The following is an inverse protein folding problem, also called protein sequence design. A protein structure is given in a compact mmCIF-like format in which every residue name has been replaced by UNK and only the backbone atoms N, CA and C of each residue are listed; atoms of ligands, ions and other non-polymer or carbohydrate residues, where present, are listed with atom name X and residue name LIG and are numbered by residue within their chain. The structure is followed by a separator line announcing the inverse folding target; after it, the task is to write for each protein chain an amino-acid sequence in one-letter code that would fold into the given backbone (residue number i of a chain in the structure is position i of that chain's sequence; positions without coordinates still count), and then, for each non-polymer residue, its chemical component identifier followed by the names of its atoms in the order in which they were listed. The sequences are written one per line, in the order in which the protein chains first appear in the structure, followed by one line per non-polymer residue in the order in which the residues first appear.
data_IF_378620230105
#
_entry.id   IF_378620230105
#
_cell.length_a   1.000
_cell.length_b   1.000
_cell.length_c   1.000
_cell.angle_alpha   90.00
_cell.angle_beta   90.00
_cell.angle_gamma   90.00
#
_symmetry.space_group_name_H-M   'P 1'
#
loop_
_entity.id
_entity.type
_entity.pdbx_description
1 polymer ?
#
# COMPACT_ATOMS: atom_id res chain seq x y z
N UNK A 1 12.51 2.20 -19.74
CA UNK A 1 12.09 1.59 -18.75
C UNK A 1 12.52 1.25 -17.69
N UNK A 2 12.50 1.55 -16.40
CA UNK A 2 13.60 1.28 -14.91
C UNK A 2 13.40 0.23 -14.77
N UNK A 3 14.60 -0.94 -14.42
CA UNK A 3 14.49 -2.14 -14.29
C UNK A 3 13.84 -2.29 -12.92
N UNK A 4 13.04 -3.20 -13.02
CA UNK A 4 11.54 -3.15 -11.35
C UNK A 4 12.58 -3.77 -10.54
N UNK A 5 13.57 -4.70 -11.14
CA UNK A 5 14.94 -4.71 -9.83
C UNK A 5 15.28 -3.62 -8.85
N UNK A 6 15.40 -2.85 -9.65
CA UNK A 6 16.11 -1.66 -9.00
C UNK A 6 15.27 -0.96 -7.66
N UNK A 7 14.10 -1.37 -8.10
CA UNK A 7 13.05 -0.60 -6.78
C UNK A 7 12.94 -1.78 -5.84
N UNK A 8 12.47 -2.94 -6.39
CA UNK A 8 13.01 -4.31 -5.53
C UNK A 8 14.02 -4.41 -4.58
N UNK A 9 15.31 -4.29 -4.89
CA UNK A 9 16.51 -4.23 -4.50
C UNK A 9 16.26 -2.73 -2.85
N UNK A 10 15.76 -1.74 -3.62
CA UNK A 10 15.77 -0.34 -2.32
C UNK A 10 14.73 -0.61 -1.45
N UNK A 11 13.46 -1.56 -2.14
CA UNK A 11 12.60 -1.53 -1.21
C UNK A 11 12.92 -2.88 0.12
N UNK A 12 13.84 -3.91 -0.52
CA UNK A 12 14.67 -4.59 0.37
C UNK A 12 15.49 -4.11 1.50
N UNK A 13 16.40 -3.05 1.23
CA UNK A 13 17.36 -2.33 1.62
C UNK A 13 17.00 -1.79 2.32
N UNK A 14 16.03 -0.63 2.54
CA UNK A 14 15.39 -0.29 3.51
C UNK A 14 14.62 -0.81 4.51
N UNK A 15 13.56 -1.93 4.24
CA UNK A 15 12.56 -2.51 5.27
C UNK A 15 14.29 -3.26 6.02
N UNK A 16 15.07 -3.81 5.62
CA UNK A 16 16.06 -4.27 6.47
C UNK A 16 16.69 -3.43 7.26
N UNK A 17 17.23 -2.00 6.92
CA UNK A 17 18.02 -0.99 7.75
C UNK A 17 16.88 -0.73 8.77
N UNK A 18 15.43 -0.47 8.55
CA UNK A 18 14.78 -0.07 10.01
C UNK A 18 14.21 -1.44 10.65
N UNK A 19 14.37 -2.50 10.16
CA UNK A 19 14.52 -3.98 10.94
C UNK A 19 15.44 -4.08 11.49
N UNK A 20 16.70 -3.55 11.36
CA UNK A 20 17.89 -3.72 12.37
C UNK A 20 18.22 -2.63 13.16
N UNK A 21 17.80 -1.83 13.07
CA UNK A 21 17.95 -0.69 13.23
C UNK A 21 16.62 0.00 14.68
N UNK A 22 15.65 -1.25 15.08
CA UNK A 22 14.74 -1.05 15.43
C UNK A 22 14.27 -2.28 15.62
N UNK A 23 14.99 -3.07 16.15
CA UNK A 23 15.00 -4.43 16.35
C UNK A 23 13.34 -4.87 17.57
N UNK A 24 13.60 -4.23 18.44
CA UNK A 24 12.50 -4.59 19.81
C UNK A 24 11.01 -3.55 19.15
N UNK A 25 11.22 -2.35 18.71
CA UNK A 25 10.02 -1.83 18.14
C UNK A 25 9.79 -1.89 16.84
N UNK A 26 8.62 -2.60 16.67
CA UNK A 26 8.08 -2.50 15.33
C UNK A 26 7.08 -1.79 14.50
N UNK A 27 6.59 -1.30 15.53
CA UNK A 27 5.25 -0.21 15.40
C UNK A 27 6.29 0.94 14.69
N UNK A 28 7.00 1.30 15.70
CA UNK A 28 8.59 2.78 14.69
C UNK A 28 8.71 2.22 13.81
N UNK A 29 9.09 0.89 13.62
CA UNK A 29 9.87 0.91 11.99
C UNK A 29 8.78 0.97 11.25
N UNK A 30 7.12 0.19 11.17
CA UNK A 30 6.51 0.21 10.59
C UNK A 30 5.94 1.52 10.35
N UNK A 31 5.78 2.31 11.19
CA UNK A 31 5.42 4.21 10.82
C UNK A 31 6.78 4.86 10.26
N UNK A 32 7.90 4.44 10.25
CA UNK A 32 8.59 5.05 9.63
C UNK A 32 8.72 4.95 8.24
N UNK A 33 8.26 3.08 7.60
CA UNK A 33 8.47 2.83 6.31
C UNK A 33 6.86 3.57 5.50
N UNK A 34 5.98 3.09 6.62
CA UNK A 34 4.34 3.83 6.60
C UNK A 34 4.75 5.56 6.03
N UNK A 35 5.97 6.27 6.55
CA UNK A 35 5.61 7.69 6.41
C UNK A 35 6.82 7.97 4.83
N UNK A 36 7.70 7.09 4.58
CA UNK A 36 8.27 6.72 3.47
C UNK A 36 7.06 6.76 2.38
N UNK A 37 6.90 5.65 2.52
CA UNK A 37 5.21 4.98 1.62
C UNK A 37 4.10 6.34 1.71
N UNK A 38 4.24 6.78 2.41
CA UNK A 38 3.07 8.14 1.94
C UNK A 38 3.64 9.36 1.21
N UNK A 39 4.87 9.48 1.49
CA UNK A 39 5.42 10.61 0.84
C UNK A 39 5.53 9.90 -0.73
N UNK A 40 6.12 9.23 -1.18
CA UNK A 40 6.32 8.72 -2.38
C UNK A 40 4.66 8.69 -2.94
N UNK A 41 3.61 8.11 -2.11
CA UNK A 41 2.05 7.73 -2.76
C UNK A 41 1.74 9.50 -3.06
N UNK A 42 1.81 9.95 -2.44
CA UNK A 42 1.38 11.40 -2.44
C UNK A 42 2.46 12.27 -4.02
N UNK A 43 3.27 12.36 -3.92
CA UNK A 43 3.85 12.58 -4.96
C UNK A 43 3.85 12.22 -6.23
N UNK A 44 3.38 10.65 -6.39
CA UNK A 44 3.44 9.67 -7.32
C UNK A 44 1.92 10.61 -8.04
N UNK A 45 0.81 10.25 -7.26
CA UNK A 45 -0.78 11.00 -7.68
C UNK A 45 -0.52 12.39 -7.72
N UNK A 46 0.51 13.42 -7.97
CA UNK A 46 0.30 14.35 -8.56
C UNK A 46 0.55 14.19 -9.80
N UNK A 47 1.68 13.52 -9.95
CA UNK A 47 1.87 13.32 -11.71
C UNK A 47 0.43 12.14 -12.35
N UNK A 48 0.14 11.10 -11.68
CA UNK A 48 -0.38 9.67 -12.69
C UNK A 48 -2.14 10.73 -12.18
N UNK A 49 -2.38 11.82 -11.56
CA UNK A 49 -4.14 12.44 -11.70
C UNK A 49 -4.01 14.07 -12.33
N UNK A 50 -2.86 14.24 -13.75
CA UNK A 50 -3.03 15.51 -13.82
C UNK A 50 -4.22 15.38 -15.35
N UNK A 51 -4.52 13.83 -15.46
CA UNK A 51 -6.08 14.04 -16.37
C UNK A 51 -7.33 13.85 -15.04
N UNK A 52 -7.40 14.79 -14.06
CA UNK A 52 -8.05 14.49 -13.02
C UNK A 52 -9.56 15.03 -13.46
N UNK A 53 -9.70 15.16 -14.36
CA UNK A 53 -11.37 15.89 -14.93
C UNK A 53 -11.99 14.19 -14.80
N UNK A 54 -11.79 13.37 -14.66
CA UNK A 54 -12.30 12.37 -14.61
C UNK A 54 -12.88 10.95 -13.26
N UNK A 55 -12.75 11.94 -11.77
CA UNK A 55 -13.18 11.36 -10.51
C UNK A 55 -14.59 11.74 -10.27
N UNK A 56 -15.54 11.86 -10.24
CA UNK A 56 -16.77 11.82 -9.77
C UNK A 56 -16.81 11.55 -8.29
N UNK A 57 -16.29 10.58 -7.85
CA UNK A 57 -16.51 10.43 -6.30
C UNK A 57 -15.67 9.42 -5.85
N UNK A 58 -15.91 9.13 -4.46
CA UNK A 58 -14.84 8.13 -3.83
C UNK A 58 -14.66 6.92 -4.33
N UNK A 59 -15.70 6.22 -4.89
CA UNK A 59 -15.75 4.88 -5.44
C UNK A 59 -14.80 4.78 -6.58
N UNK A 60 -15.16 5.39 -7.41
CA UNK A 60 -14.78 5.85 -8.67
C UNK A 60 -12.85 6.13 -8.43
N UNK A 61 -12.80 6.75 -7.48
CA UNK A 61 -11.36 7.06 -7.21
C UNK A 61 -10.56 5.34 -6.46
N UNK A 62 -11.45 4.85 -6.15
CA UNK A 62 -11.14 3.78 -5.47
C UNK A 62 -10.92 2.99 -6.19
N UNK A 63 -11.91 2.16 -7.35
CA UNK A 63 -11.68 1.64 -8.61
C UNK A 63 -10.20 1.80 -9.05
N UNK A 64 -10.30 3.17 -9.76
CA UNK A 64 -9.02 3.61 -10.25
C UNK A 64 -7.85 3.04 -9.50
N UNK A 65 -7.84 3.22 -8.00
CA UNK A 65 -6.24 2.93 -7.30
C UNK A 65 -6.83 1.28 -7.89
N UNK A 66 -7.12 0.38 -7.54
CA UNK A 66 -7.74 -0.99 -7.52
C UNK A 66 -7.48 -1.49 -9.50
N UNK A 67 -7.67 -0.79 -10.20
CA UNK A 67 -7.81 -1.31 -11.32
C UNK A 67 -6.14 -0.91 -12.32
N UNK A 68 -6.19 0.69 -12.21
CA UNK A 68 -4.95 1.38 -13.15
C UNK A 68 -3.69 1.24 -12.09
N UNK A 69 -3.71 1.99 -11.13
CA UNK A 69 -2.41 2.57 -10.32
C UNK A 69 -1.96 1.17 -9.66
N UNK A 70 -2.59 -0.05 -9.23
CA UNK A 70 -2.39 -1.28 -8.62
C UNK A 70 -1.42 -2.01 -9.88
N UNK A 71 -2.10 -1.92 -10.96
CA UNK A 71 -1.36 -2.56 -11.86
C UNK A 71 0.41 -1.86 -12.44
N UNK A 72 0.28 -0.11 -12.09
CA UNK A 72 1.17 0.29 -12.09
C UNK A 72 2.13 0.28 -11.33
N UNK A 73 1.53 -0.09 -10.08
CA UNK A 73 2.78 0.04 -8.48
C UNK A 73 3.01 -1.92 -8.34
N UNK A 74 2.17 -2.29 -8.63
CA UNK A 74 2.71 -4.04 -8.14
C UNK A 74 2.72 -4.95 -9.42
N UNK A 75 2.15 -3.91 -10.50
CA UNK A 75 2.16 -5.50 -12.01
C UNK A 75 1.04 -6.55 -12.05
N UNK A 76 0.01 -6.46 -11.09
CA UNK A 76 -0.90 -7.13 -10.98
C UNK A 76 -2.36 -6.47 -10.92
N UNK A 77 -3.50 -7.02 -11.41
CA UNK A 77 -4.66 -6.56 -10.62
C UNK A 77 -4.58 -7.30 -9.73
N UNK A 78 -5.49 -6.10 -8.71
CA UNK A 78 -6.40 -7.00 -7.68
C UNK A 78 -7.57 -7.83 -7.37
N UNK A 79 -7.20 -8.38 -6.64
CA UNK A 79 -8.10 -10.06 -6.94
C UNK A 79 -9.74 -10.07 -6.54
N UNK A 80 -9.47 -9.13 -5.23
CA UNK A 80 -11.24 -8.67 -4.72
C UNK A 80 -11.05 -7.08 -4.19
N UNK A 81 -12.08 -6.56 -4.22
CA UNK A 81 -11.92 -5.14 -3.70
C UNK A 81 -13.92 -5.46 -2.96
N UNK A 82 -14.00 -5.07 -1.96
CA UNK A 82 -15.34 -5.51 -1.35
C UNK A 82 -15.48 -3.81 -0.34
N UNK A 83 -16.32 -3.33 -0.56
CA UNK A 83 -16.93 -2.41 0.12
C UNK A 83 -18.23 -2.34 1.27
N UNK A 84 -18.38 -1.72 2.19
CA UNK A 84 -19.82 -1.49 3.08
C UNK A 84 -20.64 -0.05 2.70
N UNK A 85 -19.93 0.51 1.36
CA UNK A 85 -21.06 2.02 1.09
C UNK A 85 -20.75 2.92 1.93
N UNK A 86 -20.16 3.14 2.64
CA UNK A 86 -20.09 3.88 4.10
C UNK A 86 -18.42 4.63 4.34
N UNK A 87 -17.61 4.33 3.79
CA UNK A 87 -16.28 4.88 4.00
C UNK A 87 -15.32 4.09 4.15
N UNK A 88 -15.58 2.23 3.80
CA UNK A 88 -14.71 1.25 4.09
C UNK A 88 -14.94 0.48 3.30
N UNK A 89 -13.60 0.04 2.73
CA UNK A 89 -12.93 -0.59 1.38
C UNK A 89 -12.10 -1.75 2.15
N UNK A 90 -12.01 -2.60 1.12
CA UNK A 90 -11.14 -4.03 1.59
C UNK A 90 -10.73 -4.52 0.22
N UNK A 91 -9.48 -4.54 0.24
CA UNK A 91 -8.64 -4.80 -0.92
C UNK A 91 -7.87 -6.39 -0.57
N UNK A 92 -8.31 -7.25 -1.56
CA UNK A 92 -7.56 -8.35 -1.40
C UNK A 92 -6.46 -8.69 -2.26
N UNK A 93 -5.50 -8.95 -2.11
CA UNK A 93 -4.20 -9.38 -3.45
C UNK A 93 -3.47 -10.51 -2.87
N UNK A 94 -4.15 -11.77 -3.55
CA UNK A 94 -3.44 -12.78 -3.28
C UNK A 94 -1.78 -13.71 -3.66
N UNK A 95 -1.37 -12.59 -4.44
CA UNK A 95 -0.20 -12.53 -4.34
C UNK A 95 0.99 -11.47 -5.14
N UNK A 96 0.75 -11.06 -3.62
CA UNK A 96 1.01 -9.69 -2.93
C UNK A 96 2.62 -9.11 -3.73
N UNK A 97 2.93 -8.70 -4.91
CA UNK A 97 4.39 -8.54 -5.35
C UNK A 97 5.50 -7.89 -4.48
N UNK A 98 5.39 -7.57 -3.51
CA UNK A 98 6.35 -7.17 -2.41
C UNK A 98 6.81 -7.91 -1.43
N UNK A 99 5.50 -8.80 -0.95
CA UNK A 99 5.65 -9.90 -0.14
C UNK A 99 6.37 -11.44 -0.86
N UNK A 100 5.80 -11.29 -2.07
CA UNK A 100 6.64 -12.60 -2.71
C UNK A 100 7.62 -12.65 -3.63
N UNK A 101 8.25 -11.21 -3.61
CA UNK A 101 9.31 -11.10 -3.80
C UNK A 101 10.75 -11.75 -2.38
N UNK A 102 9.86 -11.21 -1.53
CA UNK A 102 10.42 -12.07 -0.13
C UNK A 102 11.41 -13.19 0.19
N UNK A 103 9.34 -13.64 -0.37
CA UNK A 103 9.63 -15.44 -0.21
C UNK A 103 11.03 -16.13 -0.89
N UNK A 104 10.68 -15.27 -2.07
CA UNK A 104 12.18 -15.99 -3.42
C UNK A 104 13.14 -15.53 -2.72
N UNK A 105 13.73 -14.54 -2.74
CA UNK A 105 15.37 -13.99 -2.21
C UNK A 105 15.23 -14.42 -0.46
N UNK A 106 14.68 -14.70 0.23
CA UNK A 106 14.75 -15.34 1.46
C UNK A 106 14.68 -16.61 1.51
N UNK A 107 13.83 -17.40 0.73
CA UNK A 107 13.70 -18.89 0.82
C UNK A 107 12.99 -19.53 2.34
N UNK A 108 11.99 -18.09 2.82
CA UNK A 108 11.19 -18.36 3.97
C UNK A 108 9.97 -18.09 3.75
N UNK A 109 8.77 -19.17 4.11
CA UNK A 109 7.32 -19.31 3.94
C UNK A 109 6.81 -17.90 4.34
N UNK A 110 5.71 -17.21 3.65
CA UNK A 110 4.47 -16.16 4.51
C UNK A 110 4.25 -16.86 5.89
N UNK A 111 4.48 -15.86 6.76
CA UNK A 111 4.14 -16.14 8.38
C UNK A 111 3.73 -15.00 8.64
N UNK A 112 2.45 -14.69 9.18
CA UNK A 112 1.66 -13.40 10.01
C UNK A 112 2.35 -13.09 10.60
N UNK A 113 3.09 -13.88 12.01
CA UNK A 113 3.50 -13.83 13.04
C UNK A 113 4.99 -13.50 13.00
N UNK A 114 5.71 -13.07 11.42
CA UNK A 114 6.50 -12.42 10.83
C UNK A 114 6.95 -11.22 10.65
N UNK A 115 7.02 -10.36 11.63
CA UNK A 115 8.14 -9.13 11.95
C UNK A 115 8.26 -8.83 10.25
N UNK A 116 9.31 -9.73 9.91
CA UNK A 116 9.54 -8.71 8.94
C UNK A 116 8.57 -8.58 8.00
N UNK A 117 7.65 -9.61 7.15
CA UNK A 117 6.42 -9.52 6.53
C UNK A 117 5.57 -8.06 6.87
N UNK A 118 5.56 -7.69 8.10
CA UNK A 118 4.59 -6.37 8.56
C UNK A 118 5.56 -5.35 8.16
N UNK A 119 6.45 -5.59 8.35
CA UNK A 119 7.47 -4.22 7.84
C UNK A 119 7.27 -4.18 5.93
N UNK A 120 7.52 -5.16 5.35
CA UNK A 120 7.29 -5.16 3.91
C UNK A 120 5.68 -4.52 3.90
N UNK A 121 4.76 -4.56 4.03
CA UNK A 121 3.45 -4.08 3.92
C UNK A 121 3.19 -2.43 4.92
N UNK A 122 4.12 -2.64 5.18
CA UNK A 122 4.08 -1.13 5.86
C UNK A 122 3.89 0.21 5.03
N UNK A 123 5.28 -0.09 4.21
CA UNK A 123 5.54 0.87 2.96
C UNK A 123 3.98 1.02 2.26
N UNK A 124 3.67 0.34 1.55
CA UNK A 124 2.44 -0.05 0.90
C UNK A 124 1.29 0.72 1.56
N UNK A 125 1.47 -0.22 2.92
CA UNK A 125 0.05 1.35 3.21
C UNK A 125 0.57 2.57 3.53
N UNK A 126 1.54 3.17 3.82
CA UNK A 126 1.64 4.42 3.50
C UNK A 126 1.59 4.87 2.06
N UNK A 127 1.93 4.18 1.09
CA UNK A 127 1.87 4.50 -0.27
C UNK A 127 0.30 4.78 -0.69
N UNK A 128 -0.45 3.59 -0.43
CA UNK A 128 -2.06 3.71 -0.47
C UNK A 128 -2.66 5.03 -0.13
N UNK A 129 -2.38 5.71 1.62
CA UNK A 129 -2.55 6.51 2.48
C UNK A 129 -2.32 7.85 1.88
N UNK A 130 -0.88 8.24 0.83
CA UNK A 130 -0.71 9.10 0.42
C UNK A 130 -1.44 9.49 -0.91
N UNK A 131 -1.45 8.04 -1.57
CA UNK A 131 -2.59 8.53 -3.00
C UNK A 131 -3.44 8.93 -2.84
N UNK A 132 -4.38 8.20 -2.18
CA UNK A 132 -5.95 8.60 -1.81
C UNK A 132 -5.71 10.29 -1.24
N UNK A 133 -5.11 10.48 -0.24
CA UNK A 133 -5.14 11.68 0.68
C UNK A 133 -4.79 12.86 -0.34
N UNK A 134 -3.64 12.65 -1.25
CA UNK A 134 -3.78 13.63 -2.22
C UNK A 134 -5.14 13.82 -3.84
N UNK A 135 -5.48 12.60 -3.78
CA UNK A 135 -6.50 12.92 -4.58
C UNK A 135 -8.39 12.96 -3.87
N UNK A 136 -7.89 13.51 -1.91
CA UNK A 136 -9.28 14.26 -1.43
C UNK A 136 -9.49 13.51 -0.99
N UNK A 137 -8.85 12.14 -0.73
CA UNK A 137 -9.81 11.35 0.25
C UNK A 137 -8.96 10.80 1.75
N UNK A 138 -8.66 11.71 2.94
CA UNK A 138 -7.57 11.59 3.63
C UNK A 138 -7.95 10.20 4.33
N UNK A 139 -7.34 8.95 4.33
CA UNK A 139 -7.73 7.90 4.79
C UNK A 139 -6.86 7.26 6.04
N UNK A 140 -7.32 6.28 7.00
CA UNK A 140 -6.93 4.99 7.26
C UNK A 140 -6.66 4.10 6.99
N UNK A 141 -5.39 3.57 6.49
CA UNK A 141 -4.60 2.41 5.82
C UNK A 141 -4.29 1.34 7.05
N UNK A 142 -4.78 0.43 7.03
CA UNK A 142 -4.33 -1.04 7.42
C UNK A 142 -4.23 -1.91 6.71
N UNK A 143 -3.00 -2.92 7.12
CA UNK A 143 -2.92 -4.58 6.30
C UNK A 143 -2.63 -5.63 6.86
N UNK A 144 -3.34 -6.56 6.76
CA UNK A 144 -2.99 -7.64 7.61
C UNK A 144 -2.60 -8.93 6.55
N UNK A 145 -1.45 -9.54 7.08
CA UNK A 145 -1.04 -10.82 5.54
C UNK A 145 -2.25 -12.16 6.19
N UNK A 146 -2.89 -12.62 4.98
CA UNK A 146 -3.38 -13.74 5.25
C UNK A 146 -2.90 -14.63 4.62
N UNK A 147 -3.73 -16.17 4.58
CA UNK A 147 -3.21 -17.58 4.16
C UNK A 147 -2.98 -17.88 2.84
N UNK A 148 -3.75 -16.60 2.07
CA UNK A 148 -3.15 -16.40 0.48
C UNK A 148 -2.96 -15.18 0.23
N UNK A 149 -2.15 -14.34 0.43
CA UNK A 149 -2.06 -13.31 0.56
C UNK A 149 -1.79 -11.90 1.69
N UNK A 150 -2.31 -10.73 1.00
CA UNK A 150 -2.56 -9.64 1.90
C UNK A 150 -3.79 -8.74 1.72
N UNK A 151 -4.73 -8.76 2.74
CA UNK A 151 -5.74 -7.50 2.62
C UNK A 151 -5.17 -6.35 3.19
N UNK A 152 -5.53 -5.24 2.38
CA UNK A 152 -6.11 -4.03 2.58
C UNK A 152 -6.90 -3.34 3.15
N UNK A 153 -7.21 -2.92 4.43
CA UNK A 153 -8.20 -2.54 4.92
C UNK A 153 -8.55 -0.87 4.71
N UNK A 154 -9.23 -0.17 4.01
CA UNK A 154 -8.84 1.59 3.70
C UNK A 154 -10.45 2.07 4.27
N UNK A 155 -10.11 2.71 5.63
CA UNK A 155 -10.96 3.87 5.88
C UNK A 155 -10.62 5.23 5.87
N UNK A 156 -12.03 5.53 4.65
CA UNK A 156 -12.20 7.49 4.43
C UNK A 156 -12.65 7.88 5.86
N UNK A 157 -11.99 8.93 5.89
CA UNK A 157 -11.98 9.75 6.96
C UNK A 157 -13.27 10.66 6.69
N UNK A 158 -14.33 11.22 7.32
CA UNK A 158 -15.18 11.95 6.50
C UNK A 158 -14.84 13.73 6.41
N UNK A 159 -15.16 13.89 5.30
CA UNK A 159 -14.45 15.09 4.82
C UNK A 159 -15.46 16.32 5.57
N UNK A 160 -14.52 17.14 6.49
CA UNK A 160 -15.53 17.98 7.28
C UNK A 160 -15.49 19.16 6.89
N UNK A 161 -16.32 19.77 6.27
CA UNK A 161 -16.89 20.66 5.08
C UNK A 161 -17.61 20.96 3.82
N UNK A 162 -18.46 19.86 4.14
CA UNK A 162 -19.31 19.43 2.47
C UNK A 162 -20.80 19.69 3.56
N UNK A 163 -21.43 20.97 3.58
CA UNK A 163 -23.23 20.79 3.97
C UNK A 163 -23.35 21.78 2.36
#
# INVERSE_FOLDING_TARGET
MVDETLFDYLHMSIVEHYNNENESDVETASAYLSQIGYRVGYSLSERLSKDNARYRDELDTVKYLCKELWICLFKRQVDNLRTNHQGVYVIHDGRFRLLQQTLTTMNKPIDSNNRLHTLYIAYSNGLLRGILTNMGYPCRVTAEIVDFGVRFQIEVNPVVGQK
#
